data_IF_051618170591
#
_entry.id   IF_051618170591
#
_cell.length_a   1.000
_cell.length_b   1.000
_cell.length_c   1.000
_cell.angle_alpha   90.00
_cell.angle_beta   90.00
_cell.angle_gamma   90.00
#
_symmetry.space_group_name_H-M   'P 1'
#
loop_
_entity.id
_entity.type
_entity.pdbx_description
1 polymer ?
#
# COMPACT_ATOMS: atom_id res chain seq x y z
N UNK A 1 29.83 80.84 -62.37
CA UNK A 1 28.85 80.17 -62.96
C UNK A 1 29.65 78.85 -63.67
N UNK A 2 30.26 77.38 -63.75
CA UNK A 2 29.22 76.16 -63.13
C UNK A 2 30.53 75.78 -62.58
N UNK A 3 30.16 75.35 -61.09
CA UNK A 3 30.98 73.72 -60.27
C UNK A 3 30.07 72.70 -61.49
N UNK A 4 31.13 71.90 -61.58
CA UNK A 4 30.15 70.47 -62.21
C UNK A 4 30.74 69.41 -61.03
N UNK A 5 29.99 68.97 -60.22
CA UNK A 5 29.65 68.21 -59.51
C UNK A 5 29.83 66.59 -59.68
N UNK A 6 30.74 66.07 -59.54
CA UNK A 6 31.07 64.46 -59.56
C UNK A 6 29.69 64.07 -58.31
N UNK A 7 29.22 63.37 -59.24
CA UNK A 7 27.93 62.62 -58.40
C UNK A 7 28.57 60.79 -58.60
N UNK A 8 29.78 60.17 -57.68
CA UNK A 8 30.18 58.87 -57.63
C UNK A 8 28.71 58.32 -57.60
N UNK A 9 27.97 57.15 -57.62
CA UNK A 9 27.19 56.55 -57.29
C UNK A 9 27.65 55.13 -56.97
N UNK A 10 28.19 55.20 -54.98
CA UNK A 10 29.05 54.30 -54.80
C UNK A 10 27.72 52.99 -54.77
N UNK A 11 27.80 52.20 -55.83
CA UNK A 11 27.47 50.77 -55.79
C UNK A 11 28.24 50.34 -54.63
N UNK A 12 27.59 50.03 -53.67
CA UNK A 12 27.95 49.32 -52.81
C UNK A 12 27.94 47.71 -52.91
N UNK A 13 29.03 47.31 -53.71
CA UNK A 13 29.16 45.27 -53.54
C UNK A 13 29.72 45.16 -52.56
N UNK A 14 28.95 44.46 -51.81
CA UNK A 14 29.33 43.91 -50.31
C UNK A 14 30.52 43.11 -50.76
N UNK A 15 31.74 43.27 -49.78
CA UNK A 15 33.12 42.71 -50.44
C UNK A 15 32.58 41.29 -49.95
N UNK A 16 33.25 40.18 -50.53
CA UNK A 16 33.45 38.85 -50.39
C UNK A 16 33.61 38.69 -48.89
N UNK A 17 34.56 39.64 -48.21
CA UNK A 17 34.89 39.49 -46.98
C UNK A 17 33.92 39.70 -46.02
N UNK A 18 32.78 40.49 -46.38
CA UNK A 18 31.49 40.54 -45.27
C UNK A 18 30.79 39.79 -45.49
N UNK A 19 30.50 39.00 -46.60
CA UNK A 19 29.96 37.48 -46.36
C UNK A 19 30.23 36.84 -45.60
N UNK A 20 31.66 36.20 -45.68
CA UNK A 20 32.67 35.10 -44.76
C UNK A 20 32.18 35.82 -43.03
N UNK A 21 32.02 37.34 -43.09
CA UNK A 21 31.59 37.83 -41.78
C UNK A 21 30.47 37.44 -40.86
N UNK A 22 29.38 37.58 -42.40
CA UNK A 22 28.15 37.02 -41.59
C UNK A 22 27.71 35.79 -41.48
N UNK A 23 28.60 35.10 -42.39
CA UNK A 23 28.53 33.76 -41.88
C UNK A 23 29.01 32.91 -41.02
N UNK A 24 29.99 33.31 -40.35
CA UNK A 24 30.61 33.14 -38.77
C UNK A 24 29.90 33.99 -37.92
N UNK A 25 29.40 34.99 -37.96
CA UNK A 25 28.18 35.34 -36.75
C UNK A 25 27.15 34.44 -36.99
N UNK A 26 26.56 33.98 -37.89
CA UNK A 26 25.46 32.52 -38.19
C UNK A 26 26.00 31.66 -37.28
N UNK A 27 26.76 31.14 -37.97
CA UNK A 27 27.78 29.87 -37.42
C UNK A 27 27.94 30.02 -36.06
N UNK A 28 28.48 31.12 -35.21
CA UNK A 28 28.64 31.16 -34.10
C UNK A 28 27.12 31.36 -33.14
N UNK A 29 26.01 31.89 -33.52
CA UNK A 29 24.77 32.12 -33.05
C UNK A 29 23.97 30.39 -33.20
N UNK A 30 24.04 30.00 -34.38
CA UNK A 30 23.38 28.91 -34.44
C UNK A 30 23.79 27.47 -33.68
N UNK A 31 25.38 27.64 -33.62
CA UNK A 31 25.72 26.74 -32.63
C UNK A 31 25.70 26.42 -31.42
N UNK A 32 25.82 27.50 -30.57
CA UNK A 32 24.94 27.30 -29.17
C UNK A 32 23.25 27.12 -29.10
N UNK A 33 22.60 27.37 -30.14
CA UNK A 33 21.12 27.50 -30.36
C UNK A 33 20.97 25.79 -30.43
N UNK A 34 21.64 24.73 -31.75
CA UNK A 34 21.49 23.93 -31.74
C UNK A 34 22.03 22.84 -30.62
N UNK A 35 22.61 23.45 -29.92
CA UNK A 35 23.51 23.14 -28.91
C UNK A 35 22.08 22.57 -27.55
N UNK A 36 21.97 24.17 -27.02
CA UNK A 36 20.88 24.28 -26.33
C UNK A 36 19.04 23.18 -26.58
N UNK A 37 19.55 23.25 -27.65
CA UNK A 37 17.91 22.03 -28.53
C UNK A 37 18.10 21.02 -28.30
N UNK A 38 19.46 20.23 -28.38
CA UNK A 38 19.80 19.13 -28.18
C UNK A 38 19.78 18.59 -26.86
N UNK A 39 20.21 19.38 -25.84
CA UNK A 39 20.17 19.26 -24.21
C UNK A 39 18.53 19.03 -24.25
N UNK A 40 17.56 19.81 -24.57
CA UNK A 40 16.39 19.66 -24.10
C UNK A 40 15.47 18.61 -25.14
N UNK A 41 16.04 18.16 -25.91
CA UNK A 41 15.98 17.38 -26.68
C UNK A 41 15.74 15.81 -25.57
N UNK A 42 17.48 15.89 -25.21
CA UNK A 42 17.70 14.92 -24.29
C UNK A 42 17.16 14.12 -23.05
N UNK A 43 17.11 15.55 -22.49
CA UNK A 43 16.29 15.90 -20.85
C UNK A 43 14.90 15.14 -21.29
N UNK A 44 14.14 15.82 -22.73
CA UNK A 44 12.79 15.18 -23.07
C UNK A 44 12.81 13.39 -22.89
N UNK A 45 13.47 13.14 -23.80
CA UNK A 45 13.66 11.48 -24.00
C UNK A 45 14.02 10.57 -22.75
N UNK A 46 14.99 11.50 -21.83
CA UNK A 46 15.25 10.57 -20.52
C UNK A 46 14.00 10.50 -19.57
N UNK A 47 13.43 12.21 -19.57
CA UNK A 47 12.14 11.93 -18.70
C UNK A 47 10.79 11.25 -19.08
N UNK A 48 10.94 11.16 -20.45
CA UNK A 48 9.61 10.31 -21.26
C UNK A 48 10.18 8.73 -20.62
N UNK A 49 11.18 8.08 -20.40
CA UNK A 49 11.92 7.15 -19.76
C UNK A 49 11.97 6.43 -18.46
N UNK A 50 12.47 7.82 -17.72
CA UNK A 50 12.36 7.62 -16.28
C UNK A 50 10.88 8.16 -15.32
N UNK A 51 10.10 8.83 -15.83
CA UNK A 51 9.24 8.72 -15.51
C UNK A 51 8.15 7.97 -14.72
N UNK A 52 7.86 7.16 -16.04
CA UNK A 52 7.08 6.00 -15.63
C UNK A 52 7.47 5.29 -14.62
N UNK A 53 8.91 5.01 -15.07
CA UNK A 53 9.79 3.51 -13.99
C UNK A 53 10.32 4.53 -12.54
N UNK A 54 9.95 5.43 -12.47
CA UNK A 54 9.70 6.44 -11.16
C UNK A 54 8.10 5.60 -10.73
N UNK A 55 6.94 6.22 -11.15
CA UNK A 55 6.21 5.92 -11.03
C UNK A 55 5.65 4.73 -10.68
N UNK A 56 6.08 3.88 -11.47
CA UNK A 56 5.97 2.31 -11.51
C UNK A 56 6.64 1.63 -9.69
N UNK A 57 7.55 2.44 -9.49
CA UNK A 57 8.40 2.04 -8.43
C UNK A 57 8.04 2.56 -7.13
N UNK A 58 7.67 3.69 -7.25
CA UNK A 58 6.36 3.98 -6.15
C UNK A 58 5.54 3.46 -5.90
N UNK A 59 4.49 3.23 -6.99
CA UNK A 59 3.70 2.51 -6.65
C UNK A 59 3.41 0.90 -5.97
N UNK A 60 4.96 0.11 -6.13
CA UNK A 60 5.85 -1.01 -5.90
C UNK A 60 5.57 -0.80 -4.09
N UNK A 61 6.48 0.27 -4.04
CA UNK A 61 6.64 1.08 -2.57
C UNK A 61 5.67 1.25 -1.57
N UNK A 62 4.65 1.79 -2.42
CA UNK A 62 3.12 1.56 -1.63
C UNK A 62 2.30 0.94 -1.02
N UNK A 63 2.36 0.30 -2.70
CA UNK A 63 1.94 -1.33 -2.53
C UNK A 63 2.60 -2.03 -1.02
N UNK A 64 3.70 -2.33 -1.04
CA UNK A 64 4.43 -3.11 -0.39
C UNK A 64 4.11 -2.70 1.27
N UNK A 65 4.35 -1.47 1.50
CA UNK A 65 4.54 -0.44 2.62
C UNK A 65 3.19 -1.09 3.47
N UNK A 66 2.25 -0.46 2.37
CA UNK A 66 0.61 -0.44 3.32
C UNK A 66 -0.10 -2.29 3.46
N UNK A 67 0.71 -3.17 2.25
CA UNK A 67 0.37 -4.32 2.74
C UNK A 67 0.88 -4.51 4.25
N UNK A 68 2.03 -4.58 4.19
CA UNK A 68 3.19 -4.92 5.41
C UNK A 68 2.67 -4.17 6.69
N UNK A 69 2.64 -3.32 6.46
CA UNK A 69 1.86 -1.63 8.02
C UNK A 69 0.32 -2.67 8.50
N UNK A 70 -0.81 -2.43 7.06
CA UNK A 70 -2.07 -2.82 7.34
C UNK A 70 -2.13 -4.50 8.27
N UNK A 71 -1.61 -5.52 7.44
CA UNK A 71 -1.33 -6.34 8.54
C UNK A 71 -0.47 -6.83 9.31
N UNK A 72 0.66 -6.60 9.10
CA UNK A 72 1.45 -6.25 10.98
C UNK A 72 1.02 -5.73 11.97
N UNK A 73 0.55 -4.25 11.97
CA UNK A 73 -0.33 -3.81 12.62
C UNK A 73 -1.10 -4.93 13.40
N UNK A 74 -2.19 -5.12 12.52
CA UNK A 74 -3.14 -6.61 12.85
C UNK A 74 -2.14 -7.72 13.91
N UNK A 75 -1.39 -8.54 13.54
CA UNK A 75 -0.34 -9.13 13.86
C UNK A 75 0.60 -9.69 12.74
N UNK A 76 1.83 -9.65 13.07
CA UNK A 76 2.79 -9.92 12.04
C UNK A 76 2.73 -11.18 11.25
N UNK A 77 2.19 -12.33 12.33
CA UNK A 77 2.07 -13.71 11.77
C UNK A 77 1.04 -13.88 11.15
N UNK A 78 0.34 -13.06 11.05
CA UNK A 78 -0.79 -12.96 9.31
C UNK A 78 -0.16 -13.46 8.14
N UNK A 79 0.93 -12.67 7.84
CA UNK A 79 2.06 -13.16 6.68
C UNK A 79 2.82 -14.10 7.02
N UNK A 80 2.39 -15.28 5.96
CA UNK A 80 2.78 -16.92 6.41
C UNK A 80 1.53 -17.41 6.99
N UNK A 81 1.27 -16.75 7.64
CA UNK A 81 -0.30 -17.69 8.35
C UNK A 81 -1.41 -18.02 7.15
N UNK A 82 -1.95 -16.70 7.37
CA UNK A 82 -3.43 -16.56 6.52
C UNK A 82 -2.88 -15.86 4.90
N UNK A 83 -2.09 -15.08 5.22
CA UNK A 83 -1.70 -14.45 4.01
C UNK A 83 -0.20 -14.88 3.42
N UNK A 84 -0.03 -14.93 2.06
CA UNK A 84 1.13 -14.98 1.33
C UNK A 84 2.21 -13.61 1.68
N UNK A 85 3.37 -14.06 1.49
CA UNK A 85 4.19 -13.11 1.54
C UNK A 85 4.39 -12.65 0.33
N UNK A 86 4.79 -11.38 0.14
CA UNK A 86 5.28 -10.36 -1.12
C UNK A 86 5.47 -11.02 -2.57
N UNK A 87 4.87 -11.03 -3.32
CA UNK A 87 5.71 -11.84 -4.41
C UNK A 87 7.16 -10.97 -4.82
N UNK A 88 8.18 -12.45 -4.95
CA UNK A 88 9.62 -12.17 -5.35
C UNK A 88 9.99 -11.16 -6.75
N UNK A 89 9.01 -11.11 -7.24
CA UNK A 89 9.10 -11.07 -8.62
C UNK A 89 8.53 -9.58 -8.76
N UNK A 90 7.80 -8.91 -8.17
CA UNK A 90 7.01 -8.02 -8.05
C UNK A 90 8.30 -6.64 -7.31
N UNK A 91 8.60 -6.88 -6.28
CA UNK A 91 10.03 -6.14 -5.54
C UNK A 91 11.04 -5.98 -6.49
N UNK A 92 11.42 -7.18 -7.21
CA UNK A 92 12.61 -7.25 -8.27
C UNK A 92 12.47 -6.31 -9.52
N UNK A 93 11.41 -6.91 -10.02
CA UNK A 93 10.92 -6.33 -11.33
C UNK A 93 10.22 -4.95 -11.05
N UNK A 94 10.14 -4.02 -10.10
CA UNK A 94 9.37 -2.84 -10.02
C UNK A 94 7.62 -2.80 -10.77
N UNK A 95 7.50 -4.09 -11.00
CA UNK A 95 6.16 -4.13 -11.86
C UNK A 95 5.27 -4.61 -10.75
N UNK A 96 4.27 -3.48 -10.65
CA UNK A 96 2.71 -3.90 -10.20
C UNK A 96 2.01 -4.11 -10.16
N UNK A 97 2.30 -4.90 -11.85
CA UNK A 97 1.12 -5.79 -12.10
C UNK A 97 1.63 -6.91 -11.99
N UNK A 98 2.86 -7.46 -11.30
CA UNK A 98 2.89 -9.13 -11.03
C UNK A 98 2.85 -9.30 -9.56
N UNK A 99 1.49 -8.64 -8.66
CA UNK A 99 1.02 -8.48 -7.84
C UNK A 99 -0.08 -9.70 -8.07
N UNK A 100 0.07 -10.46 -6.69
CA UNK A 100 -0.49 -11.97 -6.48
C UNK A 100 -2.06 -11.51 -6.53
N UNK A 101 -2.84 -12.17 -7.21
CA UNK A 101 -4.13 -12.36 -7.68
C UNK A 101 -5.37 -12.50 -6.57
N UNK A 102 -4.47 -13.93 -6.14
CA UNK A 102 -5.21 -14.37 -4.76
C UNK A 102 -3.94 -14.42 -3.02
N UNK A 103 -4.72 -13.61 -2.53
CA UNK A 103 -3.31 -13.47 -1.54
C UNK A 103 -3.39 -14.18 -0.71
N UNK A 104 -4.50 -15.45 -0.18
CA UNK A 104 -4.64 -16.07 0.89
C UNK A 104 -3.94 -17.02 0.30
N UNK A 105 -3.48 -17.58 1.63
CA UNK A 105 -2.96 -19.31 1.52
C UNK A 105 -3.90 -20.43 1.96
N UNK A 106 -4.16 -21.14 1.30
CA UNK A 106 -5.09 -22.66 1.37
C UNK A 106 -5.10 -22.78 2.74
N UNK A 107 -4.22 -22.93 3.33
CA UNK A 107 -3.96 -23.31 5.25
C UNK A 107 -5.12 -22.59 5.72
N UNK A 108 -4.36 -21.34 5.90
CA UNK A 108 -5.44 -20.11 6.38
C UNK A 108 -6.38 -19.82 6.19
N UNK A 109 -7.35 -20.54 4.99
CA UNK A 109 -8.43 -19.91 5.07
C UNK A 109 -9.27 -20.59 6.12
N UNK A 110 -9.31 -21.86 7.17
CA UNK A 110 -10.01 -21.86 8.15
C UNK A 110 -9.69 -21.06 9.12
N UNK A 111 -8.87 -20.72 9.41
CA UNK A 111 -8.45 -19.89 10.95
C UNK A 111 -9.10 -18.24 9.65
N UNK A 112 -8.84 -17.81 8.87
CA UNK A 112 -9.90 -17.20 8.17
C UNK A 112 -11.40 -16.74 8.34
N UNK A 113 -12.05 -17.70 8.10
CA UNK A 113 -13.08 -18.38 8.32
C UNK A 113 -13.56 -18.07 9.48
N UNK A 114 -13.01 -18.39 10.41
CA UNK A 114 -13.46 -18.37 11.62
C UNK A 114 -13.33 -17.09 12.42
N UNK A 115 -12.32 -16.43 11.85
CA UNK A 115 -11.96 -15.08 12.51
C UNK A 115 -13.41 -14.10 11.36
N UNK A 116 -13.63 -14.27 10.38
CA UNK A 116 -14.79 -13.28 9.41
C UNK A 116 -15.72 -13.19 10.23
N UNK A 117 -16.01 -15.10 10.89
CA UNK A 117 -17.67 -15.20 11.84
C UNK A 117 -17.63 -14.15 12.71
N UNK A 118 -16.23 -14.26 13.93
CA UNK A 118 -16.17 -13.78 14.60
C UNK A 118 -16.31 -11.86 14.54
N UNK A 119 -15.66 -11.66 13.55
CA UNK A 119 -15.24 -10.01 13.64
C UNK A 119 -17.02 -9.81 13.40
N UNK A 120 -18.27 -10.57 12.19
CA UNK A 120 -19.12 -9.98 11.42
C UNK A 120 -20.08 -9.94 12.94
N UNK A 121 -20.16 -11.31 14.00
CA UNK A 121 -20.83 -11.14 14.67
C UNK A 121 -20.88 -9.73 15.45
N UNK A 122 -19.65 -9.03 16.06
CA UNK A 122 -18.92 -8.26 16.71
C UNK A 122 -19.66 -6.73 15.86
N UNK A 123 -19.73 -6.71 14.51
CA UNK A 123 -19.37 -5.69 13.74
C UNK A 123 -20.61 -5.86 12.58
N UNK A 124 -21.91 -6.17 12.91
CA UNK A 124 -22.98 -6.19 11.83
C UNK A 124 -23.67 -5.62 11.08
N UNK A 125 -22.93 -4.20 11.49
CA UNK A 125 -22.85 -3.52 10.23
C UNK A 125 -21.72 -3.17 9.07
N UNK A 126 -20.67 -3.71 9.45
CA UNK A 126 -19.00 -3.84 8.96
C UNK A 126 -18.88 -5.28 8.17
N UNK A 127 -19.74 -5.95 7.97
CA UNK A 127 -19.75 -7.29 7.61
C UNK A 127 -18.90 -7.52 6.42
N UNK A 128 -17.51 -8.15 6.30
CA UNK A 128 -16.87 -8.47 5.29
C UNK A 128 -16.86 -10.17 5.01
N UNK A 129 -16.29 -10.68 3.72
CA UNK A 129 -16.08 -12.10 3.43
C UNK A 129 -14.47 -12.12 2.92
N UNK A 130 -14.62 -13.98 2.61
CA UNK A 130 -13.53 -14.29 2.32
C UNK A 130 -13.31 -13.60 0.62
N UNK A 131 -14.26 -13.50 -0.21
CA UNK A 131 -14.04 -13.13 -1.37
C UNK A 131 -13.64 -11.57 -1.39
N UNK A 132 -14.15 -10.83 -0.62
CA UNK A 132 -13.67 -9.21 -0.66
C UNK A 132 -12.31 -8.70 -0.11
N UNK A 133 -11.80 -9.94 0.86
CA UNK A 133 -10.51 -9.82 1.32
C UNK A 133 -9.41 -10.10 0.72
N UNK A 134 -10.19 -11.31 -0.07
CA UNK A 134 -9.12 -11.59 -1.34
C UNK A 134 -9.17 -10.78 -2.51
N UNK A 135 -10.19 -10.19 -2.89
CA UNK A 135 -10.43 -9.37 -4.01
C UNK A 135 -9.50 -7.89 -3.39
N UNK A 136 -9.81 -7.47 -2.35
CA UNK A 136 -9.19 -6.12 -1.45
C UNK A 136 -7.51 -6.49 -1.44
N UNK A 137 -7.00 -7.95 -1.10
CA UNK A 137 -5.66 -7.47 -0.74
C UNK A 137 -4.66 -8.36 -2.18
N UNK A 138 -5.75 -8.45 -3.26
CA UNK A 138 -5.60 -9.53 -4.10
C UNK A 138 -5.51 -8.56 -5.93
N UNK A 139 -6.09 -8.72 -6.33
CA UNK A 139 -6.76 -8.50 -7.66
C UNK A 139 -6.71 -6.69 -7.73
N UNK A 140 -7.21 -6.42 -6.87
CA UNK A 140 -8.01 -4.69 -6.89
C UNK A 140 -6.39 -3.91 -5.83
N UNK A 141 -6.29 -4.58 -5.31
CA UNK A 141 -4.35 -4.43 -4.48
C UNK A 141 -3.92 -2.79 -5.19
N UNK A 142 -3.65 -2.76 -6.46
CA UNK A 142 -2.97 -2.37 -6.91
C UNK A 142 -3.70 -0.12 -6.22
N UNK A 143 -4.93 -0.40 -6.76
CA UNK A 143 -6.46 0.95 -6.25
C UNK A 143 -6.41 0.93 -5.16
N UNK A 144 -6.61 -0.44 -4.14
CA UNK A 144 -7.04 -0.18 -2.72
C UNK A 144 -5.78 0.55 -2.09
N UNK A 145 -4.39 0.78 -2.45
CA UNK A 145 -3.47 0.33 -1.14
C UNK A 145 -3.40 2.25 -0.51
N UNK A 146 -3.57 3.24 -2.25
CA UNK A 146 -3.55 4.48 -2.23
C UNK A 146 -5.01 4.87 -1.76
N UNK A 147 -6.01 4.28 -1.57
CA UNK A 147 -7.66 4.41 -1.54
C UNK A 147 -7.55 4.74 0.09
N UNK A 148 -7.77 5.55 1.09
CA UNK A 148 -7.89 5.52 2.31
C UNK A 148 -9.73 5.91 2.36
N UNK A 149 -10.46 4.80 2.16
CA UNK A 149 -11.85 4.80 2.16
C UNK A 149 -12.19 3.81 3.28
N UNK A 150 -13.12 4.07 3.87
CA UNK A 150 -13.94 3.33 5.16
C UNK A 150 -14.45 1.79 4.48
N UNK A 151 -13.14 0.44 4.74
CA UNK A 151 -13.86 -0.34 4.08
C UNK A 151 -13.58 -1.68 5.09
N UNK A 152 -14.99 -2.24 4.62
CA UNK A 152 -15.11 -3.82 5.98
C UNK A 152 -14.14 -4.56 6.20
N UNK A 153 -13.24 -4.69 5.23
CA UNK A 153 -11.55 -5.44 4.80
C UNK A 153 -11.07 -5.01 5.61
N UNK A 154 -10.50 -3.39 5.90
CA UNK A 154 -10.09 -2.80 6.42
C UNK A 154 -10.07 -2.64 8.05
N UNK A 155 -10.90 -2.92 8.58
CA UNK A 155 -11.75 -2.70 9.81
C UNK A 155 -11.66 -4.22 10.36
N UNK A 156 -11.76 -5.05 9.63
CA UNK A 156 -11.60 -6.69 9.68
C UNK A 156 -10.30 -6.46 10.22
N UNK A 157 -9.31 -6.09 9.64
CA UNK A 157 -7.60 -6.41 10.05
C UNK A 157 -7.55 -5.36 10.90
N UNK A 158 -7.75 -4.32 11.07
CA UNK A 158 -7.40 -3.61 12.24
C UNK A 158 -8.25 -4.17 13.67
N UNK A 159 -9.41 -4.80 13.84
CA UNK A 159 -10.12 -5.64 14.72
C UNK A 159 -9.77 -6.90 15.07
N UNK A 160 -8.47 -7.32 14.20
CA UNK A 160 -7.83 -8.21 14.32
C UNK A 160 -6.86 -8.49 15.07
N UNK A 161 -6.16 -7.23 15.41
CA UNK A 161 -5.17 -6.22 16.02
C UNK A 161 -5.94 -6.23 17.45
N UNK A 162 -7.15 -5.60 17.58
CA UNK A 162 -7.72 -5.32 19.03
C UNK A 162 -7.02 -6.47 20.03
N UNK A 163 -6.64 -5.37 21.17
CA UNK A 163 -6.96 -6.61 22.20
C UNK A 163 -8.47 -7.12 22.26
N UNK A 164 -8.10 -8.62 22.60
CA UNK A 164 -9.40 -9.74 22.71
C UNK A 164 -10.26 -9.09 24.05
N UNK A 165 -11.36 -8.95 24.51
CA UNK A 165 -12.31 -8.48 25.46
C UNK A 165 -12.47 -10.13 25.45
N UNK A 166 -12.08 -10.57 26.42
CA UNK A 166 -12.18 -12.12 27.29
C UNK A 166 -12.65 -12.25 28.33
N UNK A 167 -13.08 -13.35 28.54
CA UNK A 167 -14.22 -13.30 29.64
C UNK A 167 -14.35 -14.97 30.07
N UNK A 168 -14.25 -15.29 31.48
CA UNK A 168 -14.08 -16.92 32.00
C UNK A 168 -15.41 -17.92 31.20
N UNK A 169 -15.14 -18.69 30.58
CA UNK A 169 -16.40 -19.43 29.94
C UNK A 169 -17.25 -20.21 30.91
N UNK A 170 -16.16 -20.68 32.28
CA UNK A 170 -17.16 -21.68 33.56
C UNK A 170 -16.25 -20.96 34.77
N UNK A 171 -17.13 -21.13 35.73
CA UNK A 171 -16.43 -21.22 37.21
C UNK A 171 -15.26 -21.68 36.98
N UNK A 172 -13.90 -20.82 37.27
CA UNK A 172 -12.34 -21.76 37.38
C UNK A 172 -12.03 -21.06 38.61
N UNK A 173 -11.65 -21.96 39.23
CA UNK A 173 -10.42 -21.94 40.84
C UNK A 173 -8.94 -21.85 39.79
N UNK A 174 -7.95 -20.58 40.18
CA UNK A 174 -7.26 -20.89 39.59
C UNK A 174 -5.66 -21.35 40.87
N UNK A 175 -4.85 -21.46 40.41
CA UNK A 175 -3.74 -21.84 40.95
C UNK A 175 -3.17 -21.22 42.61
N UNK A 176 -4.07 -20.22 42.75
CA UNK A 176 -3.80 -19.45 44.35
C UNK A 176 -4.76 -19.51 44.83
N UNK A 177 -6.02 -20.00 44.59
CA UNK A 177 -7.39 -20.81 45.03
C UNK A 177 -8.46 -19.35 44.68
N UNK A 178 -8.15 -18.62 43.92
CA UNK A 178 -8.91 -17.84 43.55
C UNK A 178 -10.54 -18.06 42.52
N UNK A 179 -11.54 -18.14 43.21
CA UNK A 179 -12.34 -18.27 41.96
C UNK A 179 -12.80 -16.97 41.26
N UNK A 180 -12.71 -17.43 40.37
CA UNK A 180 -13.22 -16.82 38.90
C UNK A 180 -14.48 -17.07 38.39
N UNK A 181 -15.59 -16.68 38.29
CA UNK A 181 -16.84 -16.99 37.83
C UNK A 181 -16.89 -16.33 35.99
N UNK A 182 -17.92 -17.17 35.93
CA UNK A 182 -17.99 -17.56 34.34
C UNK A 182 -19.18 -15.75 33.92
N UNK A 183 -18.11 -15.43 33.06
CA UNK A 183 -18.89 -14.20 32.41
C UNK A 183 -17.81 -13.27 32.84
N UNK A 184 -17.01 -13.31 34.31
CA UNK A 184 -16.24 -12.01 34.75
C UNK A 184 -15.09 -11.63 34.09
N UNK A 185 -14.66 -10.41 33.14
CA UNK A 185 -13.61 -10.36 32.49
C UNK A 185 -12.15 -10.59 32.96
N UNK A 186 -11.32 -11.23 32.12
CA UNK A 186 -10.19 -11.79 32.07
C UNK A 186 -8.83 -10.47 32.17
N UNK A 187 -8.02 -10.18 33.08
CA UNK A 187 -7.19 -9.75 32.61
C UNK A 187 -6.21 -10.50 32.79
N UNK A 188 -5.01 -10.62 32.24
CA UNK A 188 -3.89 -11.26 31.64
C UNK A 188 -2.88 -10.48 32.15
N UNK A 189 -1.46 -10.81 32.88
CA UNK A 189 -1.04 -10.31 33.68
C UNK A 189 0.50 -10.08 32.84
N UNK A 190 0.26 -10.81 31.58
CA UNK A 190 2.05 -10.22 30.76
C UNK A 190 1.39 -9.79 29.27
N UNK A 191 0.35 -9.28 28.68
CA UNK A 191 0.02 -9.02 27.95
C UNK A 191 -2.20 -9.65 27.33
N UNK A 192 -2.45 -8.75 27.18
CA UNK A 192 -3.72 -9.30 26.50
C UNK A 192 -3.74 -9.82 25.18
N UNK A 193 -3.90 -11.02 24.48
CA UNK A 193 -4.05 -11.23 23.76
C UNK A 193 -4.85 -10.77 22.30
N UNK A 194 -4.34 -10.06 21.12
CA UNK A 194 -5.57 -9.77 20.29
C UNK A 194 -6.62 -10.73 20.15
N UNK A 195 -7.46 -10.53 18.66
CA UNK A 195 -8.71 -11.24 18.71
C UNK A 195 -7.58 -12.24 17.88
N UNK A 196 -6.62 -11.96 16.88
CA UNK A 196 -5.73 -13.23 16.10
C UNK A 196 -4.93 -13.75 16.64
N UNK A 197 -4.95 -13.87 17.99
CA UNK A 197 -3.83 -14.38 18.33
C UNK A 197 -4.88 -15.32 19.19
N UNK A 198 -6.14 -15.05 20.35
CA UNK A 198 -7.00 -15.73 20.61
C UNK A 198 -7.46 -16.71 19.78
N UNK A 199 -7.95 -16.65 18.45
CA UNK A 199 -8.61 -17.38 17.46
C UNK A 199 -7.81 -18.30 16.92
N UNK A 200 -6.22 -18.12 16.71
CA UNK A 200 -5.22 -19.15 16.79
C UNK A 200 -4.82 -20.16 18.07
N UNK A 201 -5.02 -19.93 19.24
CA UNK A 201 -5.04 -20.77 19.95
C UNK A 201 -6.03 -20.61 21.44
N UNK A 202 -7.17 -20.69 20.83
CA UNK A 202 -8.69 -20.67 21.23
C UNK A 202 -8.78 -22.22 22.00
N UNK A 203 -7.67 -23.19 21.36
CA UNK A 203 -8.42 -24.49 21.75
C UNK A 203 -6.98 -24.80 22.34
N UNK A 204 -6.03 -24.42 23.29
CA UNK A 204 -4.95 -24.38 23.67
C UNK A 204 -4.71 -22.94 25.15
N UNK A 205 -3.98 -22.23 24.90
CA UNK A 205 -3.71 -20.80 26.00
C UNK A 205 -4.99 -20.71 26.28
N UNK A 206 -5.87 -20.43 25.70
CA UNK A 206 -7.11 -19.81 25.79
C UNK A 206 -8.31 -20.89 25.97
N UNK A 207 -8.32 -21.69 26.17
CA UNK A 207 -9.22 -22.87 26.80
C UNK A 207 -10.24 -22.36 27.58
N UNK A 208 -10.24 -21.83 28.35
CA UNK A 208 -10.82 -21.23 29.90
C UNK A 208 -11.98 -19.93 29.18
N UNK A 209 -11.11 -19.17 28.27
CA UNK A 209 -11.70 -17.92 27.66
C UNK A 209 -12.52 -17.79 26.53
N UNK A 210 -13.87 -16.65 26.11
CA UNK A 210 -14.34 -16.55 25.31
C UNK A 210 -14.73 -14.95 25.11
N UNK A 211 -14.50 -14.44 24.04
CA UNK A 211 -15.25 -13.62 24.02
C UNK A 211 -16.05 -13.01 24.41
N UNK A 212 -16.36 -11.75 25.28
CA UNK A 212 -17.37 -11.18 26.34
C UNK A 212 -19.15 -11.21 24.95
N UNK A 213 -18.69 -10.60 23.62
CA UNK A 213 -19.33 -10.42 22.74
C UNK A 213 -20.24 -12.30 22.57
N UNK A 214 -19.03 -13.12 22.35
CA UNK A 214 -20.00 -14.38 22.54
C UNK A 214 -20.99 -14.74 23.37
N UNK A 215 -19.89 -14.38 25.08
CA UNK A 215 -21.01 -15.31 26.18
C UNK A 215 -22.46 -14.44 26.11
N UNK A 216 -22.49 -13.06 26.03
CA UNK A 216 -23.46 -12.55 26.05
C UNK A 216 -24.49 -12.81 24.91
N UNK A 217 -24.46 -13.18 23.88
CA UNK A 217 -25.52 -13.67 22.69
C UNK A 217 -25.37 -15.06 23.32
N UNK A 218 -24.77 -15.97 24.03
CA UNK A 218 -25.15 -17.31 24.57
C UNK A 218 -26.30 -16.99 25.40
N UNK A 219 -25.72 -15.73 26.59
CA UNK A 219 -27.15 -15.68 27.51
C UNK A 219 -28.32 -15.21 26.84
N UNK A 220 -27.90 -14.31 25.86
CA UNK A 220 -29.50 -14.42 24.91
C UNK A 220 -30.18 -15.09 24.42
N UNK A 221 -29.49 -16.22 23.69
CA UNK A 221 -30.19 -17.30 23.31
C UNK A 221 -30.78 -18.73 24.11
N UNK A 222 -30.14 -18.61 25.29
CA UNK A 222 -30.73 -19.60 26.18
C UNK A 222 -32.06 -18.92 27.05
N UNK A 223 -32.02 -17.89 26.91
CA UNK A 223 -33.44 -16.95 27.75
C UNK A 223 -34.87 -17.33 26.38
#
# INVERSE_FOLDING_TARGET
MTQDHENQTSRNSANPRDWLWIILILLIILSPLLYLLSKTGILAIQNKIEEPQREQATQVANMEFYYTATLRQADPTMIGTIFKPIPKNFTKNNNPNTWMTDPIKPSGKKLLAKLITAYNQDNPTQKTNITQIQDYYGKNWKTNCTNNTNNPVQQFTLWCGQDADLVYKHDLIDKYGTLHKAGSPVILTSTQPSNYQYYTDTDGQYDNYQLRSQYLAEQKAGH
#
